data_IF_987415651922
#
_entry.id   IF_987415651922
#
_cell.length_a   1.000
_cell.length_b   1.000
_cell.length_c   1.000
_cell.angle_alpha   90.00
_cell.angle_beta   90.00
_cell.angle_gamma   90.00
#
_symmetry.space_group_name_H-M   'P 1'
#
loop_
_entity.id
_entity.type
_entity.pdbx_description
1 polymer ?
#
# COMPACT_ATOMS: atom_id res chain seq x y z
N UNK A 1 8.95 1.43 -5.15
CA UNK A 1 9.67 0.08 -5.34
C UNK A 1 9.10 -0.70 -3.73
N UNK A 2 9.03 -2.03 -3.95
CA UNK A 2 7.98 -2.85 -2.41
C UNK A 2 8.91 -4.30 -2.83
N UNK A 3 9.07 -4.43 -1.64
CA UNK A 3 9.60 -6.09 -1.66
C UNK A 3 8.53 -6.92 -0.41
N UNK A 4 7.42 -7.93 -0.65
CA UNK A 4 6.71 -8.62 0.70
C UNK A 4 7.04 -9.75 1.00
N UNK A 5 7.14 -9.74 2.08
CA UNK A 5 7.43 -11.35 2.78
C UNK A 5 6.04 -11.41 3.71
N UNK A 6 4.98 -12.42 3.36
CA UNK A 6 4.18 -13.02 4.42
C UNK A 6 4.65 -13.71 5.81
N UNK A 7 3.72 -14.04 6.51
CA UNK A 7 3.66 -15.07 7.84
C UNK A 7 3.12 -16.22 7.17
N UNK A 8 3.47 -17.53 7.23
CA UNK A 8 3.18 -18.85 7.81
C UNK A 8 2.76 -18.65 9.11
N UNK A 9 2.00 -19.45 9.68
CA UNK A 9 0.76 -19.29 11.08
C UNK A 9 2.65 -19.35 12.29
N UNK A 10 3.33 -19.83 11.41
CA UNK A 10 4.46 -20.49 13.08
C UNK A 10 5.93 -19.25 13.27
N UNK A 11 5.76 -18.39 12.14
CA UNK A 11 7.42 -18.06 12.48
C UNK A 11 7.33 -16.32 11.86
N UNK A 12 6.60 -15.58 13.09
CA UNK A 12 7.12 -13.87 12.60
C UNK A 12 8.46 -13.41 12.75
N UNK A 13 9.51 -13.91 14.00
CA UNK A 13 10.63 -13.46 14.13
C UNK A 13 11.31 -13.64 12.61
N UNK A 14 10.95 -15.30 11.87
CA UNK A 14 11.94 -15.50 11.06
C UNK A 14 11.61 -14.19 9.71
N UNK A 15 11.08 -14.23 9.71
CA UNK A 15 9.81 -13.12 8.01
C UNK A 15 10.48 -11.79 8.52
N UNK A 16 10.65 -11.05 9.82
CA UNK A 16 11.45 -10.30 10.19
C UNK A 16 13.03 -10.50 9.89
N UNK A 17 13.62 -11.44 10.31
CA UNK A 17 15.31 -11.54 10.42
C UNK A 17 15.44 -11.62 8.74
N UNK A 18 14.24 -12.11 8.19
CA UNK A 18 14.50 -12.11 6.84
C UNK A 18 14.63 -11.22 5.96
N UNK A 19 13.60 -10.39 5.69
CA UNK A 19 13.51 -9.38 5.64
C UNK A 19 14.52 -8.22 5.65
N UNK A 20 15.36 -8.58 6.74
CA UNK A 20 15.87 -7.27 7.72
C UNK A 20 17.34 -7.82 6.87
N UNK A 21 17.87 -8.92 6.79
CA UNK A 21 19.44 -9.58 6.15
C UNK A 21 18.94 -9.23 4.90
N UNK A 22 18.32 -9.35 4.01
CA UNK A 22 17.69 -8.98 2.63
C UNK A 22 17.83 -7.33 2.69
N UNK A 23 17.73 -6.38 3.13
CA UNK A 23 17.57 -5.13 3.40
C UNK A 23 18.99 -4.76 3.63
N UNK A 24 19.69 -5.49 4.19
CA UNK A 24 21.56 -5.25 4.57
C UNK A 24 22.05 -5.79 3.30
N UNK A 25 21.97 -6.81 2.95
CA UNK A 25 22.20 -7.30 1.67
C UNK A 25 22.12 -6.05 0.58
N UNK A 26 20.96 -5.14 0.60
CA UNK A 26 21.11 -4.46 -0.47
C UNK A 26 21.38 -2.84 -0.69
N UNK A 27 21.65 -2.55 1.08
CA UNK A 27 22.57 -1.67 1.19
C UNK A 27 24.18 -1.93 1.50
N UNK A 28 24.53 -2.88 1.70
CA UNK A 28 26.08 -3.07 1.46
C UNK A 28 26.13 -3.05 0.12
N UNK A 29 25.20 -3.43 -1.07
CA UNK A 29 24.98 -4.12 -2.31
C UNK A 29 25.97 -5.13 -2.75
N UNK A 30 25.74 -6.22 -2.27
CA UNK A 30 25.70 -7.50 -2.39
C UNK A 30 24.45 -8.06 -3.24
N UNK A 31 23.39 -7.21 -3.42
CA UNK A 31 22.48 -7.61 -4.21
C UNK A 31 21.46 -6.23 -4.82
N UNK A 32 21.05 -6.50 -5.54
CA UNK A 32 19.89 -4.81 -6.36
C UNK A 32 18.80 -5.20 -5.89
N UNK A 33 17.88 -4.27 -5.00
CA UNK A 33 16.15 -3.99 -5.02
C UNK A 33 15.64 -4.45 -5.57
N UNK A 34 15.92 -4.77 -7.30
CA UNK A 34 15.42 -5.03 -8.41
C UNK A 34 15.67 -7.01 -8.10
N UNK A 35 16.37 -7.29 -7.89
CA UNK A 35 16.93 -8.86 -7.87
C UNK A 35 15.93 -9.44 -6.75
N UNK A 36 16.45 -8.69 -5.61
CA UNK A 36 15.65 -8.86 -4.21
C UNK A 36 14.10 -9.28 -4.33
N UNK A 37 13.38 -7.75 -5.29
CA UNK A 37 12.18 -7.78 -5.43
C UNK A 37 11.88 -8.98 -6.27
N UNK A 38 12.60 -9.61 -7.59
CA UNK A 38 12.19 -10.53 -8.36
C UNK A 38 12.17 -11.84 -7.43
N UNK A 39 12.79 -12.11 -6.71
CA UNK A 39 13.18 -13.46 -5.93
C UNK A 39 12.46 -13.65 -4.67
N UNK A 40 12.07 -12.66 -3.86
CA UNK A 40 11.56 -13.13 -2.38
C UNK A 40 10.50 -12.15 -2.47
N UNK A 41 9.95 -11.04 -3.53
CA UNK A 41 8.53 -10.35 -3.19
C UNK A 41 7.59 -11.11 -3.49
N UNK A 42 6.42 -11.70 -2.69
CA UNK A 42 5.07 -12.48 -2.78
C UNK A 42 4.73 -11.45 -3.64
N UNK A 43 4.44 -10.27 -4.09
CA UNK A 43 4.00 -9.14 -4.69
C UNK A 43 4.06 -9.88 -6.19
N UNK A 44 3.40 -10.40 -6.43
CA UNK A 44 3.67 -10.91 -8.34
C UNK A 44 3.38 -10.02 -9.20
N UNK A 45 2.47 -8.72 -8.83
CA UNK A 45 2.06 -7.90 -9.39
C UNK A 45 3.45 -6.62 -9.46
N UNK A 46 4.02 -6.28 -8.54
CA UNK A 46 5.46 -5.82 -8.85
C UNK A 46 6.57 -6.59 -8.74
N UNK A 47 7.31 -7.78 -8.45
CA UNK A 47 7.70 -8.48 -8.56
C UNK A 47 8.72 -8.55 -10.05
N UNK A 48 7.88 -8.50 -10.92
CA UNK A 48 8.08 -8.83 -12.07
C UNK A 48 8.97 -7.71 -12.95
N UNK A 49 8.31 -6.15 -11.98
CA UNK A 49 8.94 -5.08 -12.83
C UNK A 49 10.15 -4.46 -11.97
N UNK A 50 10.75 -5.42 -10.60
CA UNK A 50 11.59 -5.36 -9.67
C UNK A 50 11.26 -4.54 -8.55
N UNK A 51 9.82 -4.61 -8.38
CA UNK A 51 9.28 -4.38 -7.24
C UNK A 51 8.30 -2.58 -7.46
N UNK A 52 8.49 -2.52 -8.81
CA UNK A 52 8.09 -1.03 -8.84
C UNK A 52 6.54 -1.27 -9.16
N UNK A 53 5.45 -0.29 -8.44
CA UNK A 53 4.96 -0.35 -8.16
C UNK A 53 3.79 0.91 -8.45
N UNK A 54 4.65 1.93 -9.42
CA UNK A 54 4.39 3.60 -9.79
C UNK A 54 4.50 4.44 -8.97
N UNK A 55 3.58 5.79 -8.91
CA UNK A 55 3.89 6.76 -8.40
C UNK A 55 2.19 6.89 -7.48
N UNK A 56 2.03 6.99 -6.35
CA UNK A 56 1.37 7.24 -5.27
C UNK A 56 1.07 8.73 -4.77
N UNK A 57 -0.26 8.88 -4.26
CA UNK A 57 -0.09 9.89 -2.87
C UNK A 57 0.00 9.87 -2.50
N UNK A 58 0.73 10.39 -1.35
CA UNK A 58 0.71 9.90 0.10
C UNK A 58 -0.21 9.50 1.18
N UNK A 59 -0.98 10.22 1.11
CA UNK A 59 -2.38 9.73 1.65
C UNK A 59 -3.12 8.74 1.08
N UNK A 60 -3.33 8.45 0.01
CA UNK A 60 -3.62 6.77 -0.23
C UNK A 60 -2.87 5.79 0.27
N UNK A 61 -1.63 5.98 0.50
CA UNK A 61 -1.34 4.77 1.03
C UNK A 61 -1.31 4.69 2.59
N UNK A 62 -1.16 3.22 3.29
CA UNK A 62 -1.50 2.79 4.74
C UNK A 62 -0.45 3.66 5.59
N UNK A 63 -1.47 4.24 6.99
CA UNK A 63 -0.43 4.99 7.37
C UNK A 63 0.88 4.80 7.59
N UNK A 64 1.80 3.50 7.83
CA UNK A 64 2.54 3.15 8.15
C UNK A 64 3.74 3.80 6.80
N UNK A 65 3.12 2.77 6.03
CA UNK A 65 4.11 3.33 5.13
C UNK A 65 4.36 4.84 4.99
N UNK A 66 3.01 5.64 5.13
CA UNK A 66 3.43 7.22 5.06
C UNK A 66 4.37 7.80 5.93
N UNK A 67 4.44 7.24 7.18
CA UNK A 67 5.41 7.67 8.03
C UNK A 67 6.75 6.78 7.94
N UNK A 68 6.61 5.85 7.46
CA UNK A 68 8.20 5.19 7.01
C UNK A 68 8.85 6.29 5.74
N UNK A 69 8.06 6.40 4.69
CA UNK A 69 8.59 7.07 3.23
C UNK A 69 8.61 8.26 3.89
N UNK A 70 8.23 9.37 4.98
CA UNK A 70 8.72 10.45 5.72
C UNK A 70 9.63 10.09 6.70
N UNK A 71 9.83 9.75 6.79
CA UNK A 71 11.48 9.54 7.67
C UNK A 71 12.56 9.36 6.55
N UNK A 72 12.37 9.27 5.28
CA UNK A 72 13.51 8.51 4.75
C UNK A 72 13.87 9.60 3.40
N UNK A 73 14.81 9.99 3.36
CA UNK A 73 15.30 10.62 1.75
C UNK A 73 15.33 10.10 0.34
N UNK A 74 15.05 10.78 -0.72
CA UNK A 74 15.31 10.23 -2.00
C UNK A 74 16.14 9.35 -2.13
N UNK A 75 16.22 7.98 -2.85
CA UNK A 75 16.93 6.93 -2.78
C UNK A 75 17.20 5.79 -1.32
N UNK A 76 16.59 6.55 -0.47
CA UNK A 76 16.83 5.87 0.71
C UNK A 76 15.72 4.62 0.53
N UNK A 77 15.83 3.56 1.76
CA UNK A 77 15.34 2.48 1.89
C UNK A 77 14.67 2.46 3.01
N UNK A 78 13.33 2.42 3.35
CA UNK A 78 12.37 2.19 4.66
C UNK A 78 13.18 0.66 5.53
N UNK A 79 13.16 1.18 6.87
CA UNK A 79 13.04 -0.50 8.07
C UNK A 79 12.28 -1.24 7.45
N UNK A 80 11.84 -2.60 8.19
CA UNK A 80 11.03 -3.47 7.43
C UNK A 80 9.78 -3.19 8.35
N UNK A 81 8.41 -2.38 7.37
CA UNK A 81 7.43 -2.28 7.96
C UNK A 81 6.64 -3.68 8.08
N UNK A 82 6.32 -3.78 9.40
CA UNK A 82 4.96 -4.96 9.53
C UNK A 82 3.60 -4.55 9.18
N UNK A 83 2.63 -5.22 8.36
CA UNK A 83 1.53 -4.94 7.69
C UNK A 83 0.22 -6.42 8.10
N UNK A 84 -0.68 -5.36 8.73
CA UNK A 84 -1.39 -7.04 8.83
C UNK A 84 -2.68 -6.41 7.90
N UNK A 85 -2.92 -7.79 7.62
CA UNK A 85 -4.10 -7.56 6.56
C UNK A 85 -5.03 -8.44 6.95
N UNK A 86 -5.93 -8.48 7.51
CA UNK A 86 -7.13 -9.30 7.90
C UNK A 86 -6.74 -10.31 8.83
N UNK A 87 -5.89 -11.27 8.30
CA UNK A 87 -5.34 -12.72 8.89
C UNK A 87 -4.11 -12.78 8.82
N UNK A 88 -3.72 -12.12 7.81
CA UNK A 88 -2.13 -12.18 7.02
C UNK A 88 -1.38 -11.44 7.38
N UNK A 89 0.09 -11.41 8.67
CA UNK A 89 0.80 -10.60 8.22
C UNK A 89 2.05 -10.82 7.24
N UNK A 90 2.39 -9.81 6.94
CA UNK A 90 3.85 -9.64 6.19
C UNK A 90 4.40 -8.59 6.68
N UNK A 91 5.70 -8.32 5.91
CA UNK A 91 7.05 -7.43 6.41
C UNK A 91 7.24 -7.42 5.14
N UNK A 92 7.25 -5.77 4.73
CA UNK A 92 7.49 -5.15 3.53
C UNK A 92 8.61 -3.84 3.69
N UNK A 93 9.68 -3.93 2.83
CA UNK A 93 10.45 -2.64 2.50
C UNK A 93 10.17 -2.12 1.72
N UNK A 94 10.60 -0.40 1.93
CA UNK A 94 10.23 0.13 0.56
C UNK A 94 11.26 0.87 0.41
N UNK A 95 11.82 1.20 -1.16
CA UNK A 95 12.48 2.57 -1.65
C UNK A 95 12.08 3.51 -2.40
N UNK A 96 12.50 4.78 -1.62
CA UNK A 96 11.96 6.04 -2.29
C UNK A 96 12.44 6.34 -3.55
N UNK A 97 12.24 6.16 -5.13
CA UNK A 97 13.02 6.78 -5.95
C UNK A 97 12.54 7.84 -6.07
N UNK A 98 11.25 8.99 -5.87
CA UNK A 98 11.35 9.84 -6.83
C UNK A 98 9.95 10.51 -5.72
N UNK A 99 10.09 11.66 -5.20
CA UNK A 99 9.27 12.39 -4.46
C UNK A 99 8.95 14.05 -4.71
N UNK A 100 7.58 14.07 -5.66
CA UNK A 100 7.10 14.74 -6.32
C UNK A 100 6.02 15.78 -5.72
N UNK A 101 6.23 16.61 -5.67
CA UNK A 101 5.69 17.63 -4.29
C UNK A 101 6.04 17.60 -2.95
N UNK A 102 4.90 18.27 -2.24
CA UNK A 102 4.93 18.36 -0.58
C UNK A 102 4.90 19.94 -0.29
N UNK A 103 4.88 20.31 -1.20
CA UNK A 103 3.81 22.23 -1.18
C UNK A 103 2.71 21.22 -0.24
N UNK A 104 2.59 21.78 1.42
CA UNK A 104 1.06 21.54 1.51
C UNK A 104 0.00 22.55 0.86
N UNK A 105 -1.21 22.29 -0.07
CA UNK A 105 -2.11 22.39 -0.42
C UNK A 105 -2.47 23.62 0.34
N UNK A 106 -2.98 24.61 0.00
CA UNK A 106 -2.92 26.20 0.67
C UNK A 106 -4.09 26.40 -0.12
N UNK A 107 -4.94 27.12 0.78
CA UNK A 107 -5.89 27.83 -0.23
C UNK A 107 -5.88 28.79 -1.63
N UNK A 108 -4.89 29.56 -1.29
CA UNK A 108 -4.11 30.40 -2.27
C UNK A 108 -3.83 30.36 -3.48
N UNK A 109 -2.92 29.43 -3.47
CA UNK A 109 -2.44 28.95 -4.79
C UNK A 109 -3.42 27.40 -5.15
N UNK A 110 -4.16 26.83 -4.14
CA UNK A 110 -4.89 25.81 -4.55
C UNK A 110 -6.46 25.45 -4.88
N UNK A 111 -6.91 26.57 -4.23
CA UNK A 111 -8.34 26.65 -3.93
C UNK A 111 -9.01 25.73 -4.90
N UNK A 112 -8.92 25.37 -6.26
CA UNK A 112 -9.40 24.66 -6.94
C UNK A 112 -9.57 23.28 -6.70
N UNK A 113 -8.36 22.46 -6.71
CA UNK A 113 -7.90 21.48 -6.10
C UNK A 113 -8.44 20.61 -5.48
N UNK A 114 -8.29 21.49 -3.75
CA UNK A 114 -9.07 21.74 -2.22
C UNK A 114 -10.70 21.38 -2.75
N UNK A 115 -10.83 22.55 -3.36
CA UNK A 115 -12.57 22.19 -3.80
C UNK A 115 -12.88 21.56 -4.53
N UNK A 116 -12.83 20.81 -5.59
CA UNK A 116 -12.69 19.59 -6.32
C UNK A 116 -12.72 18.61 -5.58
N UNK A 117 -11.53 18.01 -4.45
CA UNK A 117 -11.48 17.00 -3.52
C UNK A 117 -12.44 16.96 -2.79
N UNK A 118 -12.87 18.36 -2.03
CA UNK A 118 -13.59 18.32 -0.80
C UNK A 118 -15.52 17.83 -2.13
N UNK A 119 -15.28 18.20 -2.94
CA UNK A 119 -16.50 18.18 -3.81
C UNK A 119 -16.86 16.28 -3.72
N UNK A 120 -15.86 15.54 -4.23
CA UNK A 120 -15.68 13.93 -4.38
C UNK A 120 -15.82 13.69 -3.31
N UNK A 121 -15.15 13.90 -2.09
CA UNK A 121 -15.68 13.44 -0.25
C UNK A 121 -16.60 13.71 -0.18
N UNK A 122 -17.76 14.55 -0.41
CA UNK A 122 -19.06 14.54 -0.11
C UNK A 122 -20.13 13.97 -0.73
N UNK A 123 -19.23 14.01 -2.14
CA UNK A 123 -20.51 13.17 -3.24
C UNK A 123 -20.42 11.71 -2.69
N UNK A 124 -18.63 11.06 -2.51
CA UNK A 124 -18.34 9.68 -2.32
C UNK A 124 -19.55 9.32 -0.66
N UNK A 125 -19.62 9.95 0.12
CA UNK A 125 -20.21 9.65 1.92
C UNK A 125 -21.82 10.00 1.40
N UNK A 126 -22.19 10.58 1.00
CA UNK A 126 -23.46 10.64 0.29
C UNK A 126 -24.35 9.63 -0.45
N UNK A 127 -23.42 8.83 -1.33
CA UNK A 127 -22.98 7.93 -2.86
C UNK A 127 -23.67 6.77 -1.67
N UNK A 128 -22.45 6.31 -0.41
CA UNK A 128 -22.46 5.26 0.38
C UNK A 128 -23.36 5.36 1.07
N UNK A 129 -23.86 6.55 1.96
CA UNK A 129 -24.97 6.23 2.64
C UNK A 129 -26.35 6.24 1.93
N UNK A 130 -26.53 6.77 0.82
CA UNK A 130 -27.66 6.21 0.02
C UNK A 130 -27.46 4.85 -0.67
N UNK A 131 -26.67 4.33 -0.99
CA UNK A 131 -26.37 2.88 -1.04
C UNK A 131 -26.59 1.87 0.40
N UNK A 132 -26.17 2.45 1.38
CA UNK A 132 -26.79 1.50 2.75
C UNK A 132 -27.70 1.59 3.16
N UNK A 133 -28.88 3.16 2.75
CA UNK A 133 -30.09 3.06 2.86
C UNK A 133 -31.15 2.09 1.89
N UNK A 134 -30.56 2.05 0.43
CA UNK A 134 -31.25 1.41 -0.47
C UNK A 134 -31.27 -0.20 -0.08
N UNK A 135 -29.71 -0.97 0.24
CA UNK A 135 -29.46 -1.90 0.90
C UNK A 135 -30.68 -2.49 2.35
N UNK A 136 -31.14 -1.03 3.08
CA UNK A 136 -32.03 -1.61 4.23
C UNK A 136 -33.16 -1.13 3.84
N UNK A 137 -33.73 -1.08 2.97
CA UNK A 137 -35.16 -1.04 2.20
C UNK A 137 -35.58 -1.72 1.17
N UNK A 138 -34.47 -2.45 0.29
CA UNK A 138 -34.99 -3.19 -0.54
C UNK A 138 -34.60 -4.75 0.40
N UNK A 139 -35.36 -5.39 0.26
CA UNK A 139 -35.57 -7.38 0.77
C UNK A 139 -34.84 -7.93 -0.35
N UNK A 140 -33.40 -8.38 0.18
CA UNK A 140 -32.95 -9.01 -0.61
C UNK A 140 -33.43 -10.25 -0.55
N UNK A 141 -33.81 -11.48 -1.28
CA UNK A 141 -33.96 -12.80 -1.20
C UNK A 141 -33.14 -13.06 -2.64
N UNK A 142 -31.79 -14.00 -1.40
CA UNK A 142 -31.08 -14.66 -2.00
C UNK A 142 -31.16 -16.00 -2.56
N UNK A 143 -32.53 -16.15 -3.52
CA UNK A 143 -32.60 -17.56 -4.02
C UNK A 143 -32.79 -17.66 -5.20
N UNK A 144 -31.18 -18.09 -5.71
CA UNK A 144 -31.19 -18.08 -7.24
C UNK A 144 -29.60 -18.39 -7.76
N UNK A 145 -28.78 -18.13 -6.78
CA UNK A 145 -27.38 -18.11 -7.42
C UNK A 145 -26.54 -20.06 -7.13
N UNK A 146 -27.68 -20.65 -6.65
CA UNK A 146 -27.13 -22.49 -6.50
C UNK A 146 -28.27 -22.88 -7.49
N UNK A 147 -28.32 -22.57 -8.57
CA UNK A 147 -28.51 -23.24 -10.13
C UNK A 147 -28.69 -22.69 -11.10
N UNK A 148 -27.44 -22.83 -11.91
CA UNK A 148 -26.90 -23.29 -13.57
C UNK A 148 -25.98 -24.23 -13.10
N UNK A 149 -26.48 -25.61 -14.19
CA UNK A 149 -25.70 -26.98 -14.45
C UNK A 149 -24.04 -26.43 -15.35
#
# INVERSE_FOLDING_TARGET
ILVQIPKTDEDDHRAQETIAMLRQRILDGDETFSDAASKYSEDLASASDGGHIGEFMLNQLLPQYQDALNAISIDEMTEPIKVVDQRTVSYHIMRLNNRNGGDKYNLDDHFQEITNMAKFAKWNEERERWLNDLRRELYIDERGLDALP
#
